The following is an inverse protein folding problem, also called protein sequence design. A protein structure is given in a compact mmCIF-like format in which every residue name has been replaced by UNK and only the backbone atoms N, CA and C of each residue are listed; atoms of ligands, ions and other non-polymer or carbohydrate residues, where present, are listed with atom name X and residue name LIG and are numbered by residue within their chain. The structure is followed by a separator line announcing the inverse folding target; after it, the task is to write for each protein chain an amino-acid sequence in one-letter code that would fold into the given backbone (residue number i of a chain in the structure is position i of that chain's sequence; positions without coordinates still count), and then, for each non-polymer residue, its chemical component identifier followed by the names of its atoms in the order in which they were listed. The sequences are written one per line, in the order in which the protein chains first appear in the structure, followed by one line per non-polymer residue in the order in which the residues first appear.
data_IF_314192683637
#
_entry.id   IF_314192683637
#
_cell.length_a   1.000
_cell.length_b   1.000
_cell.length_c   1.000
_cell.angle_alpha   90.00
_cell.angle_beta   90.00
_cell.angle_gamma   90.00
#
_symmetry.space_group_name_H-M   'P 1'
#
loop_
_entity.id
_entity.type
_entity.pdbx_description
1 polymer ?
#
# COMPACT_ATOMS: atom_id res chain seq x y z
N UNK A 1 7.26 -29.66 1.76
CA UNK A 1 8.10 -29.45 2.85
C UNK A 1 8.06 -28.29 4.02
N UNK A 2 8.11 -26.73 3.11
CA UNK A 2 7.09 -25.69 3.53
C UNK A 2 5.34 -25.76 3.29
N UNK A 3 5.15 -26.41 2.69
CA UNK A 3 3.38 -26.62 3.30
C UNK A 3 3.12 -26.92 3.99
N UNK A 4 3.99 -28.09 4.56
CA UNK A 4 3.78 -29.34 5.62
C UNK A 4 4.23 -28.71 7.01
N UNK A 5 5.21 -27.44 7.10
CA UNK A 5 5.45 -27.10 8.25
C UNK A 5 5.08 -25.40 8.70
N UNK A 6 3.81 -25.50 7.48
CA UNK A 6 2.66 -23.83 7.69
C UNK A 6 3.40 -22.88 7.47
N UNK A 7 4.41 -22.93 6.86
CA UNK A 7 5.10 -21.62 6.50
C UNK A 7 4.50 -21.01 4.87
N UNK A 8 3.98 -19.71 5.50
CA UNK A 8 3.09 -19.07 4.32
C UNK A 8 4.15 -18.48 3.30
N UNK A 9 5.43 -18.15 3.69
CA UNK A 9 6.35 -17.68 2.83
C UNK A 9 7.35 -18.36 2.46
N UNK A 10 7.92 -18.40 1.45
CA UNK A 10 9.04 -19.23 0.81
C UNK A 10 10.02 -18.30 0.06
N UNK A 11 10.78 -18.44 0.29
CA UNK A 11 12.15 -17.62 -0.38
C UNK A 11 13.16 -18.64 -1.56
N UNK A 12 12.98 -18.80 -2.59
CA UNK A 12 13.60 -19.43 -3.53
C UNK A 12 15.07 -18.46 -3.54
N UNK A 13 16.39 -19.08 -3.38
CA UNK A 13 17.30 -18.78 -3.74
C UNK A 13 17.67 -19.74 -4.79
N UNK A 14 18.22 -18.75 -6.52
CA UNK A 14 19.34 -19.15 -7.02
C UNK A 14 20.24 -17.87 -6.83
N UNK A 15 21.70 -18.61 -7.06
CA UNK A 15 23.16 -17.68 -7.04
C UNK A 15 22.61 -16.39 -7.83
N UNK A 16 22.48 -16.12 -8.93
CA UNK A 16 21.65 -14.95 -9.46
C UNK A 16 20.12 -14.67 -9.94
N UNK A 17 19.20 -15.45 -8.92
CA UNK A 17 17.96 -14.92 -8.69
C UNK A 17 17.32 -15.88 -8.05
N UNK A 18 16.23 -14.47 -7.10
CA UNK A 18 15.67 -15.11 -5.95
C UNK A 18 14.10 -14.46 -6.40
N UNK A 19 13.27 -15.67 -6.23
CA UNK A 19 11.67 -15.45 -5.92
C UNK A 19 11.25 -15.52 -4.57
N UNK A 20 10.52 -14.20 -4.57
CA UNK A 20 9.54 -14.69 -3.29
C UNK A 20 8.07 -14.94 -3.04
N UNK A 21 7.82 -15.82 -2.87
CA UNK A 21 6.20 -16.77 -2.80
C UNK A 21 5.71 -16.21 -1.37
N UNK A 22 4.47 -15.97 -1.99
CA UNK A 22 3.57 -16.58 -0.76
C UNK A 22 2.88 -17.81 -1.15
N UNK A 23 2.47 -18.76 0.00
CA UNK A 23 1.47 -20.13 -0.04
C UNK A 23 0.22 -19.61 0.36
N UNK A 24 -1.53 -19.57 -0.10
CA UNK A 24 -2.26 -20.33 0.17
C UNK A 24 -2.64 -21.36 0.34
N UNK A 25 -3.23 -21.77 2.20
CA UNK A 25 -3.14 -23.37 2.32
C UNK A 25 -4.54 -23.49 1.79
N UNK A 26 -5.08 -23.73 0.64
CA UNK A 26 -6.05 -24.33 -0.54
C UNK A 26 -6.08 -25.62 -0.37
N UNK A 27 -6.72 -26.34 -0.66
CA UNK A 27 -6.72 -27.93 -1.34
C UNK A 27 -7.35 -27.66 -2.97
N UNK A 28 -6.31 -27.30 -3.97
CA UNK A 28 -5.23 -27.48 -3.84
C UNK A 28 -4.04 -26.14 -3.25
N UNK A 29 -2.57 -26.13 -2.80
CA UNK A 29 -2.18 -25.55 -2.77
C UNK A 29 -1.60 -24.90 -3.49
N UNK A 30 -2.23 -23.24 -3.62
CA UNK A 30 -1.78 -22.51 -4.22
C UNK A 30 -0.70 -21.36 -3.85
N UNK A 31 0.65 -21.27 -4.93
CA UNK A 31 1.73 -20.12 -4.83
C UNK A 31 1.65 -19.11 -5.75
N UNK A 32 1.83 -17.96 -4.89
CA UNK A 32 1.86 -17.00 -5.77
C UNK A 32 3.37 -16.00 -6.11
N UNK A 33 4.10 -15.70 -6.94
CA UNK A 33 5.06 -15.03 -7.34
C UNK A 33 4.77 -13.66 -6.60
N UNK A 34 5.16 -12.77 -5.33
CA UNK A 34 4.93 -11.21 -4.85
C UNK A 34 6.00 -11.13 -5.80
N UNK A 35 7.19 -11.53 -5.76
CA UNK A 35 8.40 -10.47 -6.14
C UNK A 35 9.58 -10.98 -6.21
N UNK A 36 10.48 -10.54 -7.77
CA UNK A 36 11.55 -11.43 -8.09
C UNK A 36 12.47 -10.65 -8.39
N UNK A 37 13.66 -10.77 -7.84
CA UNK A 37 15.61 -10.07 -8.48
C UNK A 37 16.49 -11.09 -8.98
N UNK A 38 17.53 -10.21 -9.86
CA UNK A 38 18.29 -10.85 -9.98
C UNK A 38 19.47 -10.11 -9.88
N UNK A 39 20.44 -10.19 -9.10
CA UNK A 39 21.15 -9.73 -7.93
C UNK A 39 22.63 -9.29 -9.12
N UNK A 40 22.52 -9.26 -10.56
CA UNK A 40 23.54 -9.55 -11.68
C UNK A 40 23.11 -8.08 -12.22
N UNK A 41 21.96 -8.31 -12.86
CA UNK A 41 20.99 -6.92 -13.61
C UNK A 41 20.42 -6.06 -12.90
N UNK A 42 19.72 -6.56 -12.03
CA UNK A 42 19.25 -4.99 -11.35
C UNK A 42 20.17 -4.32 -10.53
N UNK A 43 19.53 -2.75 -10.71
CA UNK A 43 20.25 -1.75 -9.97
C UNK A 43 20.19 -1.84 -8.67
N UNK A 44 21.25 -1.19 -7.55
CA UNK A 44 21.54 -1.44 -6.69
C UNK A 44 20.63 -0.93 -5.45
N UNK A 45 20.03 0.17 -5.99
CA UNK A 45 19.22 0.69 -5.00
C UNK A 45 17.50 0.03 -5.11
N UNK A 46 17.44 -0.92 -6.39
CA UNK A 46 16.29 -1.28 -6.43
C UNK A 46 16.86 -3.08 -5.56
N UNK A 47 17.57 -3.35 -5.63
CA UNK A 47 18.27 -4.66 -4.64
C UNK A 47 18.19 -4.26 -3.08
N UNK A 48 18.52 -3.42 -3.43
CA UNK A 48 18.37 -2.80 -1.37
C UNK A 48 17.40 -2.47 -0.64
N UNK A 49 16.08 -2.12 -1.63
CA UNK A 49 14.63 -1.95 -1.06
C UNK A 49 14.38 -3.20 -1.32
N UNK A 50 14.68 -4.58 -2.15
CA UNK A 50 13.73 -5.55 -2.40
C UNK A 50 14.51 -6.55 -0.80
N UNK A 51 15.86 -6.31 -0.65
CA UNK A 51 16.57 -7.10 0.40
C UNK A 51 16.04 -6.63 1.57
N UNK A 52 15.51 -5.48 1.69
CA UNK A 52 14.49 -5.11 3.33
C UNK A 52 13.59 -5.84 3.40
N UNK A 53 12.94 -5.88 2.05
CA UNK A 53 11.51 -6.66 2.57
C UNK A 53 12.03 -8.00 3.29
N UNK A 54 12.51 -8.57 3.00
CA UNK A 54 13.23 -9.82 3.72
C UNK A 54 14.57 -10.09 5.00
N UNK A 55 14.56 -8.84 4.98
CA UNK A 55 15.11 -8.45 6.18
C UNK A 55 14.88 -8.96 7.77
N UNK A 56 15.29 -9.48 8.66
CA UNK A 56 15.04 -10.29 10.08
C UNK A 56 14.02 -8.85 10.45
N UNK A 57 14.65 -7.64 10.31
CA UNK A 57 13.90 -6.29 11.05
C UNK A 57 12.45 -5.89 10.54
N UNK A 58 12.16 -6.30 9.16
CA UNK A 58 10.89 -6.02 8.92
C UNK A 58 9.78 -7.11 8.63
N UNK A 59 10.32 -8.58 8.96
CA UNK A 59 9.84 -9.85 8.81
C UNK A 59 9.58 -9.53 10.65
N UNK A 60 9.73 -9.12 11.60
CA UNK A 60 9.48 -9.45 13.17
C UNK A 60 8.46 -8.32 13.17
N UNK A 61 8.39 -7.42 11.95
CA UNK A 61 7.54 -6.46 12.51
C UNK A 61 6.45 -6.80 11.17
N UNK A 62 6.37 -8.02 10.87
CA UNK A 62 4.96 -8.36 9.85
C UNK A 62 4.78 -7.56 8.80
N UNK A 63 6.02 -7.37 8.48
CA UNK A 63 6.19 -6.22 6.82
C UNK A 63 6.07 -6.95 5.73
N UNK A 64 5.71 -8.15 5.67
CA UNK A 64 5.28 -9.47 4.56
C UNK A 64 4.08 -9.54 4.51
N UNK A 65 3.50 -9.89 6.01
CA UNK A 65 2.05 -10.06 6.22
C UNK A 65 0.98 -8.38 5.33
N UNK A 66 1.93 -7.33 5.94
CA UNK A 66 1.14 -6.38 5.11
C UNK A 66 1.27 -5.96 3.90
N UNK A 67 2.64 -6.64 2.94
CA UNK A 67 2.84 -6.79 1.59
C UNK A 67 1.59 -8.02 0.58
N UNK A 68 1.36 -8.87 1.77
CA UNK A 68 0.26 -9.55 1.37
C UNK A 68 -0.69 -8.79 0.98
N UNK A 69 -1.38 -8.23 2.05
CA UNK A 69 -2.55 -7.60 2.08
C UNK A 69 -2.48 -6.62 1.33
N UNK A 70 -1.71 -5.97 0.98
CA UNK A 70 -1.67 -4.65 0.05
C UNK A 70 -1.80 -5.72 -1.54
N UNK A 71 -0.87 -6.19 -2.26
CA UNK A 71 -1.11 -7.30 -2.92
C UNK A 71 -2.25 -8.22 -3.17
N UNK A 72 -2.82 -8.20 -2.29
CA UNK A 72 -4.56 -8.54 -2.58
C UNK A 72 -5.64 -7.58 -2.28
N UNK A 73 -5.23 -6.76 -2.21
CA UNK A 73 -6.26 -5.36 -2.16
C UNK A 73 -5.60 -5.14 -3.49
N UNK A 74 -4.87 -4.98 -4.24
CA UNK A 74 -4.18 -4.69 -5.61
C UNK A 74 -4.78 -5.73 -6.56
N UNK A 75 -5.96 -6.37 -6.14
CA UNK A 75 -5.96 -7.27 -7.30
C UNK A 75 -7.28 -6.68 -8.56
N UNK A 76 -7.01 -7.02 -10.17
CA UNK A 76 -8.11 -6.23 -10.65
C UNK A 76 -9.40 -6.68 -10.39
N UNK A 77 -9.99 -7.27 -9.79
CA UNK A 77 -11.48 -7.10 -9.35
C UNK A 77 -11.66 -6.42 -7.90
N UNK A 78 -10.69 -6.13 -7.11
CA UNK A 78 -10.40 -5.04 -6.23
C UNK A 78 -11.05 -3.95 -7.09
N UNK A 79 -9.90 -3.48 -7.52
CA UNK A 79 -9.99 -2.45 -8.36
C UNK A 79 -11.25 -2.21 -9.14
N UNK A 80 -11.13 -2.92 -9.85
CA UNK A 80 -12.64 -2.73 -11.25
C UNK A 80 -13.73 -2.34 -9.91
N UNK A 81 -13.78 -2.96 -9.19
CA UNK A 81 -15.25 -3.09 -8.43
C UNK A 81 -15.52 -1.43 -7.66
N UNK A 82 -13.88 -0.66 -6.89
CA UNK A 82 -13.77 0.19 -6.82
C UNK A 82 -14.63 1.67 -7.82
N UNK A 83 -13.32 1.15 -9.34
CA UNK A 83 -13.51 2.24 -10.52
C UNK A 83 -15.25 2.17 -10.63
N UNK A 84 -15.74 0.80 -10.96
CA UNK A 84 -16.96 0.78 -11.31
C UNK A 84 -18.15 0.73 -10.19
N UNK A 85 -17.80 1.45 -9.13
CA UNK A 85 -18.81 2.23 -7.48
C UNK A 85 -19.35 3.08 -8.41
N UNK A 86 -20.99 3.36 -7.44
CA UNK A 86 -21.53 4.36 -7.79
C UNK A 86 -20.74 5.63 -7.55
N UNK A 87 -20.12 5.84 -6.29
CA UNK A 87 -19.24 6.99 -6.07
C UNK A 87 -18.15 7.60 -6.64
N UNK A 88 -18.07 6.21 -7.53
CA UNK A 88 -16.48 6.31 -8.67
C UNK A 88 -16.97 7.02 -9.87
N UNK A 89 -17.97 6.14 -9.99
CA UNK A 89 -18.58 6.37 -11.51
C UNK A 89 -19.57 8.20 -11.53
N UNK A 90 -20.08 8.86 -10.43
CA UNK A 90 -20.65 9.89 -10.07
C UNK A 90 -19.20 11.27 -9.81
N UNK A 91 -18.10 10.67 -9.63
CA UNK A 91 -16.80 11.48 -9.84
C UNK A 91 -16.69 11.72 -11.11
N UNK A 92 -16.38 10.07 -12.03
CA UNK A 92 -15.88 10.28 -13.56
C UNK A 92 -17.10 11.13 -13.98
N UNK A 93 -18.58 11.21 -14.04
CA UNK A 93 -19.49 11.86 -14.75
C UNK A 93 -18.87 13.56 -14.08
N UNK A 94 -18.65 13.77 -13.06
CA UNK A 94 -18.93 15.11 -12.54
C UNK A 94 -17.34 15.62 -13.46
N UNK A 95 -16.28 14.77 -13.72
CA UNK A 95 -15.26 15.46 -14.16
C UNK A 95 -15.07 15.89 -15.70
N UNK A 96 -15.71 14.52 -16.58
CA UNK A 96 -15.99 14.70 -18.06
C UNK A 96 -16.66 15.78 -17.63
N UNK A 97 -17.90 16.08 -17.21
CA UNK A 97 -18.79 17.15 -17.84
C UNK A 97 -18.29 18.58 -17.49
N UNK A 98 -17.39 18.49 -16.50
CA UNK A 98 -16.06 20.11 -16.14
C UNK A 98 -15.17 19.82 -17.74
N UNK A 99 -14.98 18.78 -17.85
CA UNK A 99 -14.00 19.53 -18.80
C UNK A 99 -14.20 19.53 -20.25
N UNK A 100 -15.54 18.47 -20.50
CA UNK A 100 -15.81 18.86 -22.09
C UNK A 100 -17.25 19.48 -21.76
N UNK A 101 -18.15 19.69 -20.91
CA UNK A 101 -19.22 20.41 -20.97
C UNK A 101 -20.76 19.38 -21.01
N UNK A 102 -19.90 18.32 -21.69
CA UNK A 102 -21.25 17.49 -22.05
C UNK A 102 -21.69 16.52 -20.87
N UNK A 103 -23.26 16.26 -20.61
CA UNK A 103 -23.24 15.16 -19.99
C UNK A 103 -23.56 13.79 -19.91
N UNK A 104 -23.09 13.18 -19.84
CA UNK A 104 -22.99 11.73 -20.09
C UNK A 104 -23.91 10.78 -19.04
N UNK A 105 -23.90 9.70 -19.60
CA UNK A 105 -25.24 8.99 -18.73
C UNK A 105 -24.52 7.74 -17.83
N UNK A 106 -24.41 7.17 -16.77
CA UNK A 106 -23.81 6.04 -15.98
C UNK A 106 -23.01 5.18 -17.09
N UNK A 107 -24.07 4.86 -17.66
CA UNK A 107 -24.21 3.39 -18.50
C UNK A 107 -23.38 3.92 -19.65
N UNK A 108 -23.37 4.86 -20.33
CA UNK A 108 -22.30 4.89 -21.28
C UNK A 108 -20.74 4.70 -20.59
N UNK A 109 -20.69 5.74 -19.85
CA UNK A 109 -19.45 5.41 -18.73
C UNK A 109 -18.88 3.98 -18.39
N UNK A 110 -19.84 2.84 -18.21
CA UNK A 110 -19.13 1.50 -18.15
C UNK A 110 -19.63 1.24 -19.07
N UNK A 111 -19.96 1.13 -20.41
CA UNK A 111 -19.73 1.10 -21.52
C UNK A 111 -18.09 1.22 -21.87
N UNK A 112 -18.12 2.63 -21.78
CA UNK A 112 -16.50 3.08 -22.32
C UNK A 112 -15.58 2.61 -21.45
N UNK A 113 -15.33 2.05 -20.16
CA UNK A 113 -14.53 1.54 -19.11
C UNK A 113 -14.23 0.37 -19.95
N UNK A 114 -15.33 -0.58 -20.25
CA UNK A 114 -15.36 -1.98 -20.82
C UNK A 114 -14.61 -1.62 -21.91
N UNK A 115 -14.88 -0.77 -22.88
CA UNK A 115 -14.20 -0.76 -24.15
C UNK A 115 -12.34 -0.68 -23.93
N UNK A 116 -12.70 0.33 -23.13
CA UNK A 116 -11.09 0.63 -22.52
C UNK A 116 -10.20 -0.50 -21.93
N UNK A 117 -10.72 -1.53 -21.53
CA UNK A 117 -10.31 -3.33 -21.15
C UNK A 117 -9.71 -3.78 -21.73
N UNK A 118 -10.18 -3.71 -23.18
CA UNK A 118 -9.90 -4.51 -24.52
C UNK A 118 -9.09 -4.14 -25.06
N UNK A 119 -8.04 -5.62 -25.58
CA UNK A 119 -7.08 -5.28 -25.93
C UNK A 119 -6.62 -3.99 -26.90
N UNK A 120 -7.58 -3.82 -27.84
CA UNK A 120 -7.87 -2.50 -28.47
C UNK A 120 -7.16 -1.18 -28.09
N UNK A 121 -7.47 -1.21 -26.73
CA UNK A 121 -7.34 -0.17 -25.83
C UNK A 121 -5.71 -0.02 -24.90
N UNK A 122 -5.07 -0.67 -24.66
CA UNK A 122 -3.95 -0.54 -24.52
C UNK A 122 -3.23 0.62 -24.90
N UNK A 123 -2.95 0.42 -26.32
CA UNK A 123 -2.27 1.53 -27.06
C UNK A 123 -2.76 3.00 -26.52
N UNK A 124 -4.37 3.30 -26.40
CA UNK A 124 -4.33 4.86 -26.05
C UNK A 124 -3.95 4.63 -24.70
N UNK A 125 -4.29 3.97 -23.63
CA UNK A 125 -3.44 4.23 -22.46
C UNK A 125 -2.27 4.23 -22.40
N UNK A 126 -1.31 4.27 -23.07
CA UNK A 126 0.13 4.70 -23.15
C UNK A 126 0.44 6.20 -23.32
N UNK A 127 -0.64 6.63 -24.10
CA UNK A 127 -0.63 7.99 -24.44
C UNK A 127 -0.81 9.32 -23.44
N UNK A 128 -1.59 8.91 -22.53
CA UNK A 128 -1.63 9.44 -20.96
C UNK A 128 -0.83 9.27 -19.83
N UNK A 129 -0.12 10.61 -19.70
CA UNK A 129 0.12 11.23 -18.43
C UNK A 129 -0.22 10.42 -17.05
N UNK A 130 0.39 9.99 -16.50
CA UNK A 130 -0.15 9.14 -15.15
C UNK A 130 0.60 10.47 -14.10
N UNK A 131 -0.52 11.03 -13.65
CA UNK A 131 0.31 11.69 -12.43
C UNK A 131 -0.18 11.13 -10.67
N UNK A 132 0.66 10.88 -10.11
CA UNK A 132 0.57 10.17 -9.29
C UNK A 132 0.97 11.53 -7.74
N UNK A 133 -0.27 11.27 -6.48
CA UNK A 133 -0.12 12.39 -5.81
C UNK A 133 1.35 12.07 -5.31
N UNK A 134 2.26 12.80 -5.11
CA UNK A 134 3.52 12.99 -4.35
C UNK A 134 3.34 12.95 -2.71
N UNK A 135 4.21 11.68 -2.15
CA UNK A 135 3.74 11.32 -1.19
C UNK A 135 4.64 12.58 0.12
N UNK A 136 3.86 13.28 0.15
CA UNK A 136 3.99 14.66 1.18
C UNK A 136 5.12 14.37 2.63
N UNK A 137 6.22 13.90 2.69
CA UNK A 137 6.83 13.37 4.10
C UNK A 137 6.59 14.56 4.98
N UNK A 138 5.49 14.19 6.03
CA UNK A 138 5.75 14.57 6.77
C UNK A 138 6.85 14.55 7.91
N UNK A 139 7.46 15.81 7.85
CA UNK A 139 8.17 16.44 8.95
C UNK A 139 7.76 16.30 9.72
N UNK A 140 8.55 15.50 11.12
CA UNK A 140 8.05 15.06 12.65
C UNK A 140 8.84 16.49 12.92
N UNK A 141 7.39 17.41 13.67
CA UNK A 141 7.91 18.24 14.83
C UNK A 141 8.49 17.61 15.37
N UNK A 142 9.65 17.92 16.34
CA UNK A 142 10.30 17.89 17.34
C UNK A 142 9.69 19.01 18.31
N UNK A 143 8.91 18.47 18.95
CA UNK A 143 8.69 19.27 20.31
C UNK A 143 9.39 19.32 21.38
N UNK A 144 10.37 20.02 21.13
CA UNK A 144 11.53 20.32 22.40
C UNK A 144 10.37 20.81 23.82
N UNK A 145 10.07 20.44 24.87
CA UNK A 145 9.47 20.84 26.19
C UNK A 145 10.74 21.99 26.38
N UNK A 146 10.32 23.24 26.10
CA UNK A 146 10.64 24.07 26.52
C UNK A 146 9.70 24.69 28.06
N UNK A 147 10.45 24.82 29.18
CA UNK A 147 10.05 24.97 30.29
C UNK A 147 9.17 26.52 30.12
N UNK A 148 8.16 26.67 31.33
CA UNK A 148 8.31 28.03 32.42
C UNK A 148 7.54 27.86 32.60
N UNK A 149 6.69 28.11 34.26
CA UNK A 149 5.85 28.64 35.12
C UNK A 149 4.20 28.46 35.11
N UNK A 150 3.55 27.62 36.42
CA UNK A 150 2.68 28.88 36.87
C UNK A 150 2.36 27.86 37.88
N UNK A 151 2.91 28.36 39.30
CA UNK A 151 2.16 28.41 40.57
C UNK A 151 0.86 27.67 40.68
N UNK A 152 0.84 27.07 41.67
CA UNK A 152 -0.22 26.53 42.62
C UNK A 152 -0.54 27.37 43.80
N UNK A 153 -1.67 27.51 43.97
CA UNK A 153 -1.82 28.28 45.63
C UNK A 153 -2.44 26.93 46.78
N UNK A 154 -1.41 27.08 47.20
CA UNK A 154 -1.89 27.31 48.86
C UNK A 154 -3.18 26.48 49.73
N UNK A 155 -2.74 25.20 50.31
CA UNK A 155 -3.65 24.74 51.71
C UNK A 155 -2.45 24.07 52.73
N UNK A 156 -2.06 24.67 53.50
CA UNK A 156 -1.26 23.67 54.45
C UNK A 156 -2.19 24.05 55.66
N UNK A 157 -2.57 22.90 56.06
CA UNK A 157 -2.62 22.46 57.71
C UNK A 157 -2.16 22.69 58.54
N UNK A 158 -2.45 23.44 59.35
CA UNK A 158 -1.43 23.60 60.48
C UNK A 158 -1.69 22.76 61.88
N UNK A 159 -1.00 21.70 62.36
CA UNK A 159 -0.54 20.78 63.12
C UNK A 159 0.57 20.83 63.99
N UNK A 160 0.56 21.60 65.34
CA UNK A 160 1.48 21.81 66.30
C UNK A 160 1.44 20.63 67.14
N UNK A 161 3.11 19.93 67.08
CA UNK A 161 3.42 19.24 68.47
C UNK A 161 4.88 19.56 68.35
N UNK A 162 5.64 20.02 69.81
CA UNK A 162 5.62 20.40 71.02
C UNK A 162 6.81 19.76 71.36
N UNK A 163 8.25 20.40 71.76
CA UNK A 163 8.77 20.28 73.06
C UNK A 163 9.56 19.14 73.12
#
# INVERSE_FOLDING_TARGET
YAIDIGCEWVLLTNSKEWKLYHISFGKPPQTKLINSWNIISDDLAVLAKRFELVSYKNIKKGGLSRLWEKANVLTAQNILKVVLSEDSIRLIRREIKKATEVTVSPEEIVGAIRHLLNESSIAEMSKIKVSLPVKKQRKRTTTSKSSKGKEEPSTEETLTGES
#
